data_IF_797702849794
#
_entry.id   IF_797702849794
#
_cell.length_a   1.000
_cell.length_b   1.000
_cell.length_c   1.000
_cell.angle_alpha   90.00
_cell.angle_beta   90.00
_cell.angle_gamma   90.00
#
_symmetry.space_group_name_H-M   'P 1'
#
loop_
_entity.id
_entity.type
_entity.pdbx_description
1 polymer ?
#
# COMPACT_ATOMS: atom_id res chain seq x y z
N UNK A 1 -69.99 7.44 18.75
CA UNK A 1 -69.43 8.80 18.49
C UNK A 1 -67.68 9.04 17.95
N UNK A 2 -67.98 9.22 17.26
CA UNK A 2 -68.05 9.90 15.75
C UNK A 2 -66.87 9.71 14.98
N UNK A 3 -66.39 8.70 13.63
CA UNK A 3 -65.74 9.08 12.80
C UNK A 3 -65.77 9.75 12.03
N UNK A 4 -64.70 10.02 10.65
CA UNK A 4 -64.52 9.83 9.63
C UNK A 4 -63.22 10.26 8.86
N UNK A 5 -62.23 9.93 8.44
CA UNK A 5 -62.25 9.60 6.96
C UNK A 5 -60.77 8.87 6.16
N UNK A 6 -61.05 7.45 5.62
CA UNK A 6 -60.65 7.45 4.23
C UNK A 6 -58.85 7.67 4.03
N UNK A 7 -58.54 6.68 2.76
CA UNK A 7 -58.47 5.80 1.86
C UNK A 7 -57.91 4.56 1.47
N UNK A 8 -58.27 3.64 0.96
CA UNK A 8 -57.14 2.33 0.17
C UNK A 8 -56.13 1.90 -0.10
N UNK A 9 -55.66 1.07 -0.11
CA UNK A 9 -55.39 -0.02 -1.03
C UNK A 9 -55.09 -0.33 -2.24
N UNK A 10 -53.55 -0.32 -2.57
CA UNK A 10 -53.51 -0.83 -4.31
C UNK A 10 -52.47 -2.23 -3.79
N UNK A 11 -52.67 -3.18 -3.97
CA UNK A 11 -52.22 -4.75 -4.38
C UNK A 11 -51.96 -4.64 -5.85
N UNK A 12 -50.77 -4.95 -6.24
CA UNK A 12 -50.35 -5.55 -7.63
C UNK A 12 -49.09 -6.85 -8.09
N UNK A 13 -49.42 -7.78 -9.07
CA UNK A 13 -48.83 -9.36 -8.47
C UNK A 13 -47.82 -9.39 -9.25
N UNK A 14 -47.37 -10.96 -9.19
CA UNK A 14 -46.51 -12.09 -9.86
C UNK A 14 -46.60 -11.94 -11.62
N UNK A 15 -46.01 -12.81 -12.12
CA UNK A 15 -46.21 -13.08 -12.98
C UNK A 15 -45.54 -14.90 -13.28
N UNK A 16 -46.51 -15.53 -13.88
CA UNK A 16 -46.06 -17.38 -14.21
C UNK A 16 -46.28 -17.01 -15.79
N UNK A 17 -45.70 -18.13 -16.86
CA UNK A 17 -45.87 -18.37 -18.23
C UNK A 17 -46.70 -19.06 -18.80
N UNK A 18 -47.42 -18.47 -19.97
CA UNK A 18 -48.04 -19.10 -20.87
C UNK A 18 -47.96 -18.36 -22.48
N UNK A 19 -46.94 -19.32 -23.41
CA UNK A 19 -47.16 -19.57 -24.39
C UNK A 19 -47.84 -18.76 -25.79
N UNK A 20 -47.19 -18.43 -26.87
CA UNK A 20 -47.90 -18.48 -28.37
C UNK A 20 -46.92 -17.98 -29.09
N UNK A 21 -46.60 -18.89 -29.62
CA UNK A 21 -46.72 -19.43 -31.44
C UNK A 21 -46.73 -18.22 -31.88
N UNK A 22 -45.99 -17.94 -33.35
CA UNK A 22 -46.06 -17.34 -34.27
C UNK A 22 -45.23 -17.86 -35.24
N UNK A 23 -46.00 -19.06 -36.13
CA UNK A 23 -45.34 -19.51 -37.27
C UNK A 23 -45.32 -18.59 -38.35
N UNK A 24 -43.72 -18.31 -39.22
CA UNK A 24 -43.91 -18.07 -40.28
C UNK A 24 -42.73 -19.19 -40.93
N UNK A 25 -43.09 -19.45 -42.21
CA UNK A 25 -42.90 -20.40 -43.17
C UNK A 25 -42.34 -19.53 -44.14
N UNK A 26 -41.42 -20.48 -44.69
CA UNK A 26 -41.06 -20.04 -46.51
C UNK A 26 -39.20 -19.84 -46.26
N UNK A 27 -38.20 -20.22 -47.26
CA UNK A 27 -38.32 -21.90 -47.85
C UNK A 27 -36.98 -22.75 -47.56
N UNK A 28 -37.07 -23.76 -47.76
CA UNK A 28 -36.22 -24.76 -47.44
C UNK A 28 -34.82 -24.04 -48.62
N UNK A 29 -33.92 -23.83 -47.97
CA UNK A 29 -32.61 -24.38 -49.22
C UNK A 29 -31.97 -25.43 -48.73
N UNK A 30 -31.59 -26.41 -48.55
CA UNK A 30 -30.04 -27.32 -48.59
C UNK A 30 -28.84 -26.74 -48.93
N UNK A 31 -28.53 -26.40 -47.95
CA UNK A 31 -26.90 -26.37 -48.47
C UNK A 31 -25.83 -27.00 -47.62
N UNK A 32 -24.85 -27.91 -47.75
CA UNK A 32 -24.32 -28.89 -47.46
C UNK A 32 -22.96 -28.30 -46.28
N UNK A 33 -22.98 -29.40 -44.71
CA UNK A 33 -21.66 -29.17 -43.82
C UNK A 33 -20.56 -28.96 -44.30
N UNK A 34 -19.85 -27.86 -43.79
CA UNK A 34 -18.41 -27.98 -43.72
C UNK A 34 -18.37 -28.34 -42.13
N UNK A 35 -17.30 -29.26 -41.90
CA UNK A 35 -16.81 -29.57 -40.50
C UNK A 35 -16.87 -28.56 -39.81
N UNK A 36 -17.50 -28.75 -38.39
CA UNK A 36 -16.51 -27.90 -37.51
C UNK A 36 -15.72 -28.24 -37.02
N UNK A 37 -14.35 -27.57 -37.62
CA UNK A 37 -13.27 -27.27 -36.54
C UNK A 37 -13.18 -27.01 -34.94
N UNK A 38 -13.26 -27.47 -33.90
CA UNK A 38 -13.03 -27.34 -32.94
C UNK A 38 -11.87 -26.83 -32.56
N UNK A 39 -11.16 -25.82 -32.20
CA UNK A 39 -10.29 -25.58 -31.64
C UNK A 39 -10.59 -25.52 -30.06
N UNK A 40 -10.37 -26.93 -29.73
CA UNK A 40 -9.93 -26.93 -28.30
C UNK A 40 -8.63 -26.23 -27.89
N UNK A 41 -8.43 -25.43 -27.45
CA UNK A 41 -7.23 -24.70 -26.44
C UNK A 41 -7.35 -25.77 -25.35
N UNK A 42 -6.15 -26.70 -25.55
CA UNK A 42 -6.23 -27.58 -24.17
C UNK A 42 -5.56 -26.69 -22.88
N UNK A 43 -6.36 -26.18 -22.25
CA UNK A 43 -5.67 -25.13 -21.04
C UNK A 43 -5.12 -26.16 -20.40
N UNK A 44 -3.82 -26.23 -19.92
CA UNK A 44 -3.25 -26.38 -19.15
C UNK A 44 -3.04 -25.42 -18.18
N UNK A 45 -4.49 -25.73 -17.43
CA UNK A 45 -4.74 -24.45 -15.94
C UNK A 45 -3.43 -24.82 -14.52
N UNK A 46 -3.21 -25.86 -14.74
CA UNK A 46 -2.35 -26.77 -13.70
C UNK A 46 -1.09 -25.34 -13.00
N UNK A 47 -0.51 -25.32 -14.12
CA UNK A 47 0.83 -24.71 -13.91
C UNK A 47 1.03 -23.10 -13.90
N UNK A 48 0.06 -22.38 -14.57
CA UNK A 48 0.04 -20.95 -14.77
C UNK A 48 -0.67 -20.28 -12.76
N UNK A 49 -1.27 -21.35 -12.06
CA UNK A 49 -1.75 -20.68 -10.78
C UNK A 49 -0.56 -21.25 -9.67
N UNK A 50 -0.02 -22.17 -10.14
CA UNK A 50 1.38 -22.82 -8.77
C UNK A 50 2.34 -21.66 -9.37
N UNK A 51 2.83 -20.80 -10.33
CA UNK A 51 3.72 -20.15 -10.92
C UNK A 51 3.51 -18.82 -10.56
N UNK A 52 2.02 -18.06 -10.57
CA UNK A 52 1.83 -17.09 -10.13
C UNK A 52 1.77 -17.23 -8.57
N UNK A 53 1.32 -17.92 -7.70
CA UNK A 53 1.27 -18.09 -6.18
C UNK A 53 2.80 -18.39 -5.95
N UNK A 54 3.42 -18.96 -6.65
CA UNK A 54 4.48 -18.63 -6.59
C UNK A 54 5.65 -17.45 -6.66
N UNK A 55 5.58 -16.82 -7.35
CA UNK A 55 5.40 -15.41 -7.74
C UNK A 55 5.09 -14.37 -7.00
N UNK A 56 3.82 -14.56 -6.32
CA UNK A 56 3.06 -13.82 -5.56
C UNK A 56 3.94 -13.97 -3.63
N UNK A 57 4.14 -15.21 -3.55
CA UNK A 57 5.32 -15.63 -2.22
C UNK A 57 6.12 -15.29 -2.23
N UNK A 58 7.56 -15.24 -3.59
CA UNK A 58 8.73 -14.97 -3.60
C UNK A 58 8.96 -13.10 -3.51
N UNK A 59 8.17 -12.15 -4.20
CA UNK A 59 7.56 -11.00 -4.18
C UNK A 59 7.34 -10.39 -2.59
N UNK A 60 5.94 -11.54 -2.14
CA UNK A 60 6.00 -11.12 -0.48
C UNK A 60 7.13 -11.00 0.08
N UNK A 61 7.65 -12.49 0.27
CA UNK A 61 9.18 -12.74 1.03
C UNK A 61 10.08 -11.53 0.59
N UNK A 62 10.26 -10.89 -0.59
CA UNK A 62 11.26 -9.64 -0.84
C UNK A 62 10.78 -8.55 0.15
N UNK A 63 9.74 -8.28 -0.09
CA UNK A 63 9.08 -6.77 0.65
C UNK A 63 9.52 -7.42 1.71
N UNK A 64 9.26 -8.23 2.80
CA UNK A 64 9.16 -8.29 4.05
C UNK A 64 11.13 -8.53 4.40
N UNK A 65 11.63 -9.07 3.65
CA UNK A 65 12.94 -9.05 4.09
C UNK A 65 13.87 -7.46 3.72
N UNK A 66 12.95 -6.71 2.77
CA UNK A 66 13.36 -5.37 2.50
C UNK A 66 12.84 -4.56 4.02
N UNK A 67 11.72 -4.95 4.50
CA UNK A 67 11.45 -4.20 5.66
C UNK A 67 12.49 -4.71 6.98
N UNK A 68 13.11 -5.62 7.02
CA UNK A 68 14.16 -6.28 8.08
C UNK A 68 15.26 -5.64 7.50
N UNK A 69 15.94 -5.71 6.83
CA UNK A 69 16.58 -4.86 6.04
C UNK A 69 16.92 -3.64 6.74
N UNK A 70 15.99 -2.59 6.34
CA UNK A 70 15.96 -1.33 6.43
C UNK A 70 15.32 -0.93 7.97
N UNK A 71 15.14 -2.05 9.14
CA UNK A 71 14.72 -1.95 10.46
C UNK A 71 16.16 -2.87 10.92
N UNK A 72 17.30 -3.10 9.87
CA UNK A 72 18.52 -4.18 10.77
C UNK A 72 19.00 -3.55 12.33
N UNK A 73 19.54 -2.33 11.89
CA UNK A 73 20.18 -1.65 13.10
C UNK A 73 19.26 -1.85 14.11
N UNK A 74 18.31 -1.36 14.07
CA UNK A 74 16.75 -1.24 15.25
C UNK A 74 16.65 -2.38 15.87
N UNK A 75 16.61 -3.10 15.61
CA UNK A 75 15.99 -4.64 15.67
C UNK A 75 17.59 -4.96 15.86
N UNK A 76 18.65 -4.59 15.83
CA UNK A 76 19.78 -5.27 16.83
C UNK A 76 20.17 -4.50 18.22
N UNK A 77 19.86 -3.02 18.08
CA UNK A 77 19.82 -2.63 19.42
C UNK A 77 18.86 -3.24 20.47
N UNK A 78 17.37 -3.21 19.75
CA UNK A 78 16.26 -4.18 20.49
C UNK A 78 16.43 -5.32 21.06
N UNK A 79 17.58 -6.28 20.64
CA UNK A 79 17.87 -7.64 21.13
C UNK A 79 18.26 -7.68 22.30
N UNK A 80 18.87 -6.67 23.20
CA UNK A 80 19.07 -6.66 24.26
C UNK A 80 17.89 -6.94 25.29
N UNK A 81 16.81 -6.65 24.94
CA UNK A 81 15.84 -6.89 25.76
C UNK A 81 15.27 -8.28 25.78
N UNK A 82 15.86 -9.07 24.73
CA UNK A 82 15.76 -10.56 24.63
C UNK A 82 16.58 -11.44 25.86
N UNK A 83 17.92 -10.87 26.15
CA UNK A 83 18.74 -11.09 27.62
C UNK A 83 18.62 -10.70 28.68
N UNK A 84 17.40 -9.07 28.12
CA UNK A 84 17.14 -8.86 30.02
C UNK A 84 15.77 -9.75 30.46
N UNK A 85 15.21 -10.57 29.57
CA UNK A 85 14.23 -11.03 30.13
C UNK A 85 13.99 -12.84 30.22
N UNK A 86 15.78 -13.36 29.97
CA UNK A 86 15.75 -14.72 30.04
C UNK A 86 15.97 -14.77 31.58
N UNK A 87 16.88 -13.87 32.56
CA UNK A 87 16.99 -13.46 33.88
C UNK A 87 15.80 -12.88 34.83
N UNK A 88 14.58 -12.71 33.94
CA UNK A 88 13.40 -12.06 34.78
C UNK A 88 12.85 -13.52 35.56
N UNK A 89 12.43 -12.95 37.09
CA UNK A 89 11.60 -13.22 37.75
C UNK A 89 11.10 -11.70 38.30
N UNK A 90 9.51 -12.26 39.26
CA UNK A 90 8.90 -11.38 40.03
C UNK A 90 9.73 -10.09 41.00
N UNK A 91 10.90 -10.71 41.47
CA UNK A 91 11.51 -9.66 42.29
C UNK A 91 12.18 -8.57 41.80
N UNK A 92 12.86 -8.77 40.10
CA UNK A 92 13.66 -8.04 39.47
C UNK A 92 12.73 -6.80 38.64
N UNK A 93 11.37 -7.07 38.73
CA UNK A 93 10.56 -6.44 37.55
C UNK A 93 10.69 -4.86 37.46
N UNK A 94 10.92 -4.63 38.40
CA UNK A 94 11.20 -3.01 38.59
C UNK A 94 12.61 -2.90 37.86
N UNK A 95 13.62 -3.39 37.99
CA UNK A 95 14.66 -3.05 37.37
C UNK A 95 15.16 -3.55 35.72
N UNK A 96 14.28 -4.75 35.63
CA UNK A 96 14.21 -5.16 34.15
C UNK A 96 13.13 -4.35 33.55
N UNK A 97 12.18 -3.69 34.01
CA UNK A 97 11.28 -2.65 32.97
C UNK A 97 12.35 -1.28 33.17
N UNK A 98 12.97 -1.15 34.03
CA UNK A 98 13.94 0.43 33.76
C UNK A 98 14.68 0.29 32.68
N UNK A 99 15.40 -1.12 32.65
CA UNK A 99 16.24 -1.40 31.48
C UNK A 99 15.90 -1.75 30.41
N UNK A 100 14.61 -2.11 30.23
CA UNK A 100 13.30 -2.09 28.64
C UNK A 100 12.87 -0.90 28.56
N UNK A 101 13.14 0.19 29.42
CA UNK A 101 12.49 1.56 29.21
C UNK A 101 14.18 2.29 28.29
N UNK A 102 15.30 2.37 28.52
CA UNK A 102 16.18 2.30 27.99
C UNK A 102 16.46 1.86 27.40
N UNK A 103 16.64 0.94 26.89
CA UNK A 103 16.74 0.57 25.38
C UNK A 103 15.36 0.53 24.70
N UNK A 104 14.28 1.16 25.03
CA UNK A 104 13.32 1.64 23.74
C UNK A 104 13.59 2.92 23.78
N UNK A 105 14.31 3.87 24.66
CA UNK A 105 14.18 4.91 24.24
C UNK A 105 15.53 5.39 23.63
N UNK A 106 16.64 4.18 23.29
CA UNK A 106 17.63 4.50 22.51
C UNK A 106 17.66 4.23 21.43
N UNK A 107 16.15 2.99 21.34
CA UNK A 107 15.94 2.98 19.63
C UNK A 107 14.75 3.99 18.97
N UNK A 108 14.74 5.25 19.54
CA UNK A 108 14.07 6.24 19.29
C UNK A 108 12.43 6.23 19.56
N UNK A 109 12.06 5.44 20.86
CA UNK A 109 10.38 5.56 21.01
C UNK A 109 10.57 6.82 21.43
N UNK A 110 9.52 7.63 21.24
CA UNK A 110 9.13 8.86 22.16
C UNK A 110 8.80 8.32 24.06
N UNK A 111 9.67 9.67 25.11
CA UNK A 111 9.09 9.48 25.99
C UNK A 111 7.42 8.60 26.50
N UNK A 112 6.65 9.30 26.32
CA UNK A 112 5.16 9.02 26.25
C UNK A 112 4.57 7.82 25.75
N UNK A 113 5.28 7.07 24.67
CA UNK A 113 4.77 5.72 24.59
C UNK A 113 5.61 4.88 25.38
N UNK A 114 6.67 4.95 25.29
CA UNK A 114 7.57 4.37 25.79
C UNK A 114 6.99 3.73 27.51
N UNK A 115 6.51 5.21 28.85
CA UNK A 115 6.14 5.06 30.09
C UNK A 115 4.73 4.02 29.52
N UNK A 116 4.05 4.48 28.26
CA UNK A 116 2.87 3.84 28.64
C UNK A 116 3.00 2.10 27.90
N UNK A 117 4.40 2.02 27.57
CA UNK A 117 4.18 0.19 26.69
C UNK A 117 4.63 -0.11 28.52
N UNK A 118 5.88 0.56 29.08
CA UNK A 118 6.25 -0.37 29.90
C UNK A 118 5.50 -0.30 31.64
N UNK A 119 4.14 0.60 31.96
CA UNK A 119 3.51 0.59 32.94
C UNK A 119 2.56 0.02 32.89
N UNK A 120 1.67 -0.67 31.35
CA UNK A 120 1.03 -1.15 30.66
C UNK A 120 1.94 -2.95 31.07
N UNK A 121 3.03 -3.34 31.05
CA UNK A 121 3.35 -4.33 31.10
C UNK A 121 3.64 -4.45 32.79
N UNK A 122 3.92 -3.65 33.08
CA UNK A 122 4.09 -3.67 34.98
C UNK A 122 2.56 -4.19 35.20
N UNK A 123 1.56 -3.52 35.12
CA UNK A 123 0.25 -3.80 35.64
C UNK A 123 -0.12 -5.38 35.09
N UNK A 124 0.46 -6.00 33.99
CA UNK A 124 -0.04 -6.69 33.36
C UNK A 124 0.91 -7.88 34.14
N UNK A 125 2.27 -8.12 34.57
CA UNK A 125 2.55 -8.85 35.49
C UNK A 125 2.63 -8.60 37.07
N UNK A 126 1.87 -7.37 37.49
CA UNK A 126 1.71 -7.33 39.17
C UNK A 126 0.35 -7.64 39.16
N UNK A 127 -0.65 -7.89 37.82
CA UNK A 127 -1.91 -8.96 37.67
C UNK A 127 -2.17 -10.20 37.70
N UNK A 128 -0.29 -10.67 37.65
CA UNK A 128 -0.80 -12.29 37.11
C UNK A 128 -0.77 -12.62 35.73
N UNK A 129 -1.26 -11.56 34.89
CA UNK A 129 -1.59 -11.93 33.69
C UNK A 129 0.04 -12.63 32.73
N UNK A 130 1.03 -11.76 32.87
CA UNK A 130 2.50 -12.35 32.52
C UNK A 130 3.07 -13.25 33.56
N UNK A 131 3.80 -14.51 33.17
CA UNK A 131 4.38 -15.02 34.09
C UNK A 131 5.46 -15.56 33.68
N UNK A 132 6.12 -15.17 32.57
CA UNK A 132 7.26 -15.65 31.84
C UNK A 132 7.63 -14.74 31.19
N UNK A 133 9.06 -14.75 30.83
CA UNK A 133 10.22 -13.59 30.11
C UNK A 133 9.45 -13.17 28.50
N UNK A 134 9.44 -14.61 27.66
CA UNK A 134 8.79 -14.62 26.79
C UNK A 134 7.25 -14.07 26.51
N UNK A 135 6.30 -14.55 27.40
CA UNK A 135 4.81 -13.71 27.85
C UNK A 135 4.72 -12.47 27.94
N UNK A 136 6.19 -11.52 28.22
CA UNK A 136 6.84 -10.48 28.33
C UNK A 136 6.46 -9.47 26.90
N UNK A 137 8.04 -10.52 26.32
CA UNK A 137 8.05 -10.32 24.73
C UNK A 137 6.77 -10.13 24.15
N UNK A 138 6.15 -11.51 23.99
CA UNK A 138 4.78 -11.21 22.86
C UNK A 138 3.77 -10.05 23.34
N UNK A 139 3.43 -9.37 24.67
CA UNK A 139 2.65 -8.56 25.27
C UNK A 139 3.46 -7.12 24.50
N UNK A 140 4.74 -6.61 25.08
CA UNK A 140 5.86 -5.87 24.37
C UNK A 140 5.47 -5.76 22.96
N UNK A 141 5.20 -6.64 22.21
CA UNK A 141 5.30 -6.61 20.89
C UNK A 141 3.57 -6.09 20.01
N UNK A 142 2.98 -7.01 21.18
CA UNK A 142 1.18 -6.69 20.81
C UNK A 142 1.26 -5.04 21.51
N UNK A 143 1.62 -4.57 22.31
CA UNK A 143 1.44 -3.17 22.70
C UNK A 143 1.62 -2.10 21.58
N UNK A 144 3.24 -2.43 21.56
CA UNK A 144 3.52 -1.93 20.12
C UNK A 144 2.65 -1.81 19.02
N UNK A 145 2.20 -3.21 18.34
CA UNK A 145 1.18 -3.19 16.92
C UNK A 145 0.13 -2.72 17.55
N UNK A 146 -0.69 -2.24 18.67
CA UNK A 146 -1.97 -1.55 19.13
C UNK A 146 -2.19 -0.39 19.00
N UNK A 147 -0.93 0.16 19.77
CA UNK A 147 -0.20 1.24 19.36
C UNK A 147 -0.26 1.91 17.52
N UNK A 148 -0.05 1.11 17.03
CA UNK A 148 0.41 1.43 15.35
C UNK A 148 -0.59 1.32 14.53
N UNK A 149 -1.93 0.72 15.58
CA UNK A 149 -3.01 -0.02 14.82
C UNK A 149 -4.33 0.80 14.98
N UNK A 150 -3.80 1.52 16.34
CA UNK A 150 -5.70 2.31 17.08
C UNK A 150 -5.42 3.68 16.21
N UNK A 151 -4.49 4.10 15.38
CA UNK A 151 -4.83 5.67 14.90
C UNK A 151 -5.50 5.54 13.41
N UNK A 152 -5.63 4.40 12.76
CA UNK A 152 -6.42 4.18 11.18
C UNK A 152 -5.85 3.15 11.01
N UNK A 153 -6.71 2.22 10.90
CA UNK A 153 -6.96 0.50 10.28
C UNK A 153 -6.78 1.24 8.99
N UNK A 154 -6.48 2.23 8.09
CA UNK A 154 -6.45 2.45 6.85
C UNK A 154 -5.29 2.99 6.09
N UNK A 155 -3.82 2.14 6.32
CA UNK A 155 -2.72 2.38 5.08
C UNK A 155 -2.87 2.13 4.27
N UNK A 156 -3.76 1.99 3.56
CA UNK A 156 -3.88 1.97 1.68
C UNK A 156 -4.72 3.22 1.67
N UNK A 157 -3.99 4.16 0.45
CA UNK A 157 -4.67 5.22 -0.65
C UNK A 157 -5.81 4.87 -0.80
N UNK A 158 -6.51 6.29 0.05
CA UNK A 158 -8.29 6.20 -0.25
C UNK A 158 -8.32 7.40 -1.46
N UNK A 159 -8.42 6.22 -2.80
CA UNK A 159 -8.73 7.40 -3.55
C UNK A 159 -10.09 7.68 -4.43
N UNK A 160 -10.88 6.29 -3.99
CA UNK A 160 -12.27 6.57 -4.10
C UNK A 160 -12.30 6.19 -5.58
N UNK A 161 -13.75 6.20 -6.38
CA UNK A 161 -14.36 5.94 -7.82
C UNK A 161 -14.53 7.16 -8.95
N UNK A 162 -14.44 8.27 -8.52
CA UNK A 162 -14.47 9.34 -9.03
C UNK A 162 -12.94 9.79 -9.54
N UNK A 163 -12.83 10.28 -10.57
CA UNK A 163 -11.58 10.42 -11.39
C UNK A 163 -11.82 11.97 -12.12
N UNK A 164 -10.22 12.85 -11.46
CA UNK A 164 -9.16 12.25 -11.07
C UNK A 164 -8.74 12.11 -9.89
N UNK A 165 -8.15 11.56 -9.15
CA UNK A 165 -8.08 11.43 -7.82
C UNK A 165 -6.82 12.56 -7.73
N UNK A 166 -6.69 13.31 -6.90
CA UNK A 166 -5.52 14.38 -6.52
C UNK A 166 -4.75 13.75 -5.18
N UNK A 167 -3.49 13.63 -5.26
CA UNK A 167 -2.67 13.14 -4.43
C UNK A 167 -1.83 14.52 -4.06
N UNK A 168 -1.75 15.20 -2.46
CA UNK A 168 -0.68 16.47 -3.02
C UNK A 168 0.37 15.66 -1.80
N UNK A 169 1.36 15.72 -2.22
CA UNK A 169 2.59 15.81 -1.14
C UNK A 169 3.20 16.83 -0.77
N UNK A 170 3.36 16.59 0.41
CA UNK A 170 4.16 17.78 1.25
C UNK A 170 4.84 17.76 2.59
N UNK A 171 5.87 18.22 2.80
CA UNK A 171 6.51 18.24 3.90
C UNK A 171 7.99 19.12 3.92
N UNK A 172 8.97 19.08 4.91
CA UNK A 172 10.03 19.88 4.73
C UNK A 172 11.48 19.61 3.61
N UNK A 173 12.64 20.00 3.33
CA UNK A 173 13.54 20.21 2.48
C UNK A 173 14.40 19.05 3.36
N UNK A 174 14.75 18.66 2.20
CA UNK A 174 15.66 17.07 2.30
C UNK A 174 14.40 15.34 2.80
N UNK A 175 13.42 15.75 3.04
CA UNK A 175 12.72 15.10 3.66
C UNK A 175 12.66 13.83 2.35
N UNK A 176 13.16 13.77 1.09
CA UNK A 176 12.68 13.23 0.05
C UNK A 176 11.30 13.42 -0.74
N UNK A 177 10.49 14.39 -0.72
CA UNK A 177 9.48 14.73 -1.39
C UNK A 177 9.22 14.13 -2.96
N UNK A 178 10.02 14.75 -3.64
CA UNK A 178 10.14 14.38 -4.58
C UNK A 178 10.16 13.34 -5.31
N UNK A 179 11.38 12.38 -4.48
CA UNK A 179 11.97 10.88 -5.10
C UNK A 179 10.74 10.01 -4.65
N UNK A 180 9.84 10.55 -3.26
CA UNK A 180 8.60 10.25 -2.97
C UNK A 180 7.94 9.25 -3.78
N UNK A 181 7.46 10.92 -4.55
CA UNK A 181 6.56 11.14 -5.50
C UNK A 181 6.53 10.26 -6.57
N UNK A 182 8.06 10.59 -6.62
CA UNK A 182 8.19 9.53 -8.23
C UNK A 182 8.05 7.78 -7.99
N UNK A 183 8.66 7.16 -6.56
CA UNK A 183 8.20 6.33 -6.65
C UNK A 183 7.05 5.75 -6.42
N UNK A 184 5.67 6.76 -6.23
CA UNK A 184 4.77 6.56 -5.87
C UNK A 184 4.01 6.59 -7.32
N UNK A 185 4.32 7.43 -8.29
CA UNK A 185 4.03 7.22 -9.52
C UNK A 185 4.92 5.98 -10.05
N UNK A 186 5.60 5.60 -10.38
CA UNK A 186 5.76 4.39 -10.68
C UNK A 186 5.06 2.84 -10.10
N UNK A 187 4.55 3.14 -8.86
CA UNK A 187 3.92 2.00 -7.81
C UNK A 187 2.49 2.27 -8.83
N UNK A 188 1.88 3.51 -8.85
CA UNK A 188 0.54 3.37 -9.56
C UNK A 188 0.81 3.03 -11.03
N UNK A 189 1.61 3.42 -11.34
CA UNK A 189 1.50 2.54 -13.13
C UNK A 189 1.83 1.31 -13.32
N UNK A 190 2.51 0.51 -12.52
CA UNK A 190 2.53 -0.56 -12.29
C UNK A 190 1.43 -1.54 -12.12
N UNK A 191 0.35 -0.92 -11.11
CA UNK A 191 -1.09 -1.13 -11.02
C UNK A 191 -1.94 -1.01 -12.22
N UNK A 192 -1.53 -0.07 -12.99
CA UNK A 192 -2.10 0.08 -14.35
C UNK A 192 -2.63 1.49 -14.07
N UNK A 193 -2.39 2.27 -13.40
CA UNK A 193 -2.91 3.66 -13.23
C UNK A 193 -2.78 4.70 -14.69
N UNK A 194 -3.84 5.87 -14.79
CA UNK A 194 -2.89 6.78 -15.21
C UNK A 194 -2.95 8.26 -14.30
N UNK A 195 -1.77 8.29 -14.40
CA UNK A 195 -0.48 9.45 -13.35
C UNK A 195 -0.47 10.58 -14.70
N UNK A 196 -0.95 11.32 -13.72
CA UNK A 196 -0.36 12.79 -14.17
C UNK A 196 0.15 13.40 -13.17
N UNK A 197 1.72 14.07 -13.57
CA UNK A 197 2.12 14.70 -12.45
C UNK A 197 2.13 16.04 -12.28
N UNK A 198 2.48 16.74 -11.68
CA UNK A 198 2.46 18.16 -11.50
C UNK A 198 3.45 18.91 -10.55
N UNK A 199 4.25 19.84 -11.20
CA UNK A 199 5.34 20.60 -10.48
C UNK A 199 4.90 21.85 -9.82
N UNK A 200 4.43 21.59 -8.93
CA UNK A 200 4.05 22.61 -7.75
C UNK A 200 5.00 22.66 -6.82
N UNK A 201 6.34 22.57 -6.81
CA UNK A 201 7.45 22.64 -6.21
C UNK A 201 8.10 23.77 -6.89
N UNK A 202 7.90 24.88 -6.96
CA UNK A 202 8.13 26.26 -7.68
C UNK A 202 8.73 26.95 -6.80
N UNK A 203 9.46 26.73 -5.37
CA UNK A 203 10.49 27.22 -4.79
C UNK A 203 11.80 26.83 -4.98
N UNK A 204 12.01 25.50 -5.45
CA UNK A 204 12.98 24.94 -5.53
C UNK A 204 13.55 24.62 -6.83
N UNK A 205 14.47 25.31 -7.61
CA UNK A 205 14.76 25.59 -8.78
C UNK A 205 15.23 23.90 -9.43
N UNK A 206 15.72 22.82 -8.63
CA UNK A 206 16.24 21.61 -9.01
C UNK A 206 15.42 20.91 -8.66
N UNK A 207 13.98 20.49 -8.25
CA UNK A 207 12.62 20.17 -7.76
C UNK A 207 11.81 19.67 -9.36
N UNK A 208 11.69 20.84 -10.00
CA UNK A 208 11.01 20.49 -11.10
C UNK A 208 11.91 19.66 -12.27
N UNK A 209 13.10 19.67 -12.18
CA UNK A 209 14.14 18.81 -13.10
C UNK A 209 13.73 17.95 -12.51
N UNK A 210 13.99 17.72 -11.44
CA UNK A 210 14.32 16.04 -10.95
C UNK A 210 13.17 15.45 -10.83
N UNK A 211 11.75 16.30 -11.37
CA UNK A 211 10.96 15.35 -11.37
C UNK A 211 10.33 15.11 -13.15
N UNK A 212 10.89 16.20 -13.44
CA UNK A 212 11.11 15.56 -15.09
C UNK A 212 11.49 14.37 -15.34
N UNK A 213 12.79 14.22 -14.93
CA UNK A 213 13.31 13.32 -14.78
C UNK A 213 12.39 11.83 -14.54
N UNK A 214 11.86 11.73 -13.20
CA UNK A 214 10.84 10.71 -12.56
C UNK A 214 9.73 10.58 -13.63
N UNK A 215 9.38 11.67 -14.69
CA UNK A 215 8.02 11.49 -15.10
C UNK A 215 8.64 10.97 -16.29
N UNK A 216 9.78 11.15 -16.95
CA UNK A 216 10.78 10.13 -18.60
C UNK A 216 10.48 8.97 -17.85
N UNK A 217 10.91 8.33 -16.83
CA UNK A 217 11.24 7.67 -15.65
C UNK A 217 9.83 6.64 -15.76
N UNK A 218 9.40 7.02 -15.75
CA UNK A 218 7.82 6.06 -15.28
C UNK A 218 6.97 6.13 -16.52
N UNK A 219 7.29 6.95 -17.26
CA UNK A 219 6.16 7.21 -18.92
C UNK A 219 4.81 7.86 -18.37
N UNK A 220 5.39 8.99 -17.09
CA UNK A 220 3.86 9.92 -16.81
C UNK A 220 3.94 11.18 -17.57
N UNK A 221 2.98 11.51 -17.85
CA UNK A 221 2.90 13.20 -18.28
C UNK A 221 3.30 13.48 -16.86
N UNK A 222 3.69 15.48 -17.46
CA UNK A 222 4.17 16.09 -16.15
C UNK A 222 3.33 17.55 -16.69
N UNK A 223 3.04 18.04 -15.73
CA UNK A 223 2.47 19.65 -15.70
C UNK A 223 3.64 20.13 -15.30
N UNK A 224 4.50 21.15 -15.89
CA UNK A 224 5.22 22.38 -15.38
C UNK A 224 5.13 23.61 -15.29
N UNK A 225 5.10 24.46 -14.29
CA UNK A 225 5.10 26.03 -14.35
C UNK A 225 6.18 26.23 -15.26
N UNK A 226 4.98 27.50 -16.10
CA UNK A 226 5.41 28.25 -17.18
C UNK A 226 6.18 29.10 -16.43
N UNK A 227 7.51 29.13 -16.83
CA UNK A 227 8.44 30.12 -16.00
C UNK A 227 10.16 30.02 -16.62
N UNK A 228 11.20 30.45 -17.21
CA UNK A 228 12.49 30.58 -17.94
C UNK A 228 12.96 29.17 -18.10
N UNK A 229 12.89 28.67 -19.28
CA UNK A 229 13.64 27.56 -19.36
C UNK A 229 14.78 28.33 -19.85
N UNK A 230 15.46 28.69 -19.95
CA UNK A 230 16.79 29.10 -19.96
C UNK A 230 17.67 27.75 -20.69
N UNK A 231 17.17 27.04 -21.91
CA UNK A 231 17.93 26.30 -22.82
C UNK A 231 19.51 27.17 -22.80
N UNK A 232 20.27 25.62 -21.89
CA UNK A 232 21.70 26.02 -22.37
C UNK A 232 22.12 25.75 -23.56
N UNK A 233 22.03 26.72 -24.25
CA UNK A 233 22.67 26.15 -25.69
C UNK A 233 23.85 25.09 -25.74
N UNK A 234 23.16 24.11 -26.69
CA UNK A 234 24.14 23.34 -27.01
C UNK A 234 25.27 23.39 -28.17
N UNK A 235 26.29 24.07 -27.88
CA UNK A 235 27.03 24.84 -28.79
C UNK A 235 28.68 24.17 -28.14
N UNK A 236 28.67 23.52 -28.25
CA UNK A 236 30.49 22.82 -28.18
C UNK A 236 30.93 21.89 -29.05
N UNK A 237 31.05 23.11 -30.15
CA UNK A 237 31.47 22.82 -31.35
C UNK A 237 33.29 21.64 -31.15
N UNK A 238 33.21 21.04 -31.55
CA UNK A 238 34.57 19.89 -31.19
C UNK A 238 35.91 20.77 -32.36
N UNK A 239 36.78 21.19 -31.96
CA UNK A 239 37.82 22.35 -32.53
C UNK A 239 38.03 21.48 -33.91
N UNK A 240 38.38 22.45 -35.16
CA UNK A 240 38.95 21.73 -36.29
C UNK A 240 40.48 21.42 -35.77
N UNK A 241 40.59 20.17 -36.31
CA UNK A 241 42.12 19.39 -36.30
C UNK A 241 42.80 20.37 -37.71
N UNK A 242 43.54 20.92 -37.29
CA UNK A 242 44.10 22.09 -38.37
C UNK A 242 45.80 21.41 -38.70
N UNK A 243 45.83 20.62 -39.66
CA UNK A 243 46.81 19.88 -40.43
C UNK A 243 48.18 20.90 -40.78
N UNK A 244 49.11 21.09 -39.98
CA UNK A 244 49.98 21.34 -40.42
C UNK A 244 51.71 20.51 -40.04
#
# INVERSE_FOLDING_TARGET
MATPTHFSLISRPSPSPSTSRLIFAFPLVRFTSPKTTRFTCSASQTGFFTRLGRLIKEKAKSDVDKIFSGFSKTRNNLAVIDELLLYWNLADTDRVLDELEEALLVSDFGPRITIKIVECLREDILAGRLKSGSEIKDALKKSVLDLLSKKGNKTELRLGFRKPAVVMIVGVNGGGKTTSLGKLAYRLKDEGAKVLMAAGDTFRAAASDQLEIWAERTGCEIVVAEGEKVKASSGCKKGERTRL
#
